data_IF_866450863856
#
_entry.id   IF_866450863856
#
_cell.length_a   1.000
_cell.length_b   1.000
_cell.length_c   1.000
_cell.angle_alpha   90.00
_cell.angle_beta   90.00
_cell.angle_gamma   90.00
#
_symmetry.space_group_name_H-M   'P 1'
#
loop_
_entity.id
_entity.type
_entity.pdbx_description
1 polymer ?
#
# COMPACT_ATOMS: atom_id res chain seq x y z
N UNK A 1 0.57 -21.78 56.17
CA UNK A 1 -0.19 -20.21 55.16
C UNK A 1 0.89 -19.70 53.98
N UNK A 2 1.91 -19.37 54.28
CA UNK A 2 2.91 -19.02 53.43
C UNK A 2 3.26 -19.86 51.84
N UNK A 3 3.59 -20.82 51.69
CA UNK A 3 3.65 -21.79 50.51
C UNK A 3 1.99 -21.46 49.56
N UNK A 4 0.93 -21.50 49.73
CA UNK A 4 -0.41 -21.15 49.50
C UNK A 4 -0.59 -19.95 48.47
N UNK A 5 0.28 -18.48 49.47
CA UNK A 5 0.36 -17.18 49.16
C UNK A 5 1.41 -17.25 47.95
N UNK A 6 2.14 -18.31 47.69
CA UNK A 6 3.39 -18.15 47.09
C UNK A 6 3.32 -18.40 45.31
N UNK A 7 1.97 -19.89 45.86
CA UNK A 7 1.39 -20.57 44.72
C UNK A 7 0.42 -20.06 43.60
N UNK A 8 -0.08 -19.18 44.67
CA UNK A 8 -1.58 -18.21 44.17
C UNK A 8 -0.62 -17.15 43.43
N UNK A 9 0.35 -16.38 43.80
CA UNK A 9 1.10 -15.47 42.85
C UNK A 9 1.08 -15.99 42.13
N UNK A 10 2.18 -16.76 41.27
CA UNK A 10 2.88 -17.61 40.67
C UNK A 10 1.77 -18.15 39.28
N UNK A 11 0.24 -18.24 39.69
CA UNK A 11 -0.42 -18.65 38.73
C UNK A 11 -1.35 -17.44 38.55
N UNK A 12 -1.07 -16.46 39.50
CA UNK A 12 -1.83 -14.83 38.66
C UNK A 12 -0.83 -14.33 37.83
N UNK A 13 0.63 -14.60 38.44
CA UNK A 13 1.53 -13.92 37.39
C UNK A 13 1.72 -15.28 36.22
N UNK A 14 1.72 -15.87 35.87
CA UNK A 14 1.92 -16.48 35.12
C UNK A 14 0.91 -16.34 33.99
N UNK A 15 -0.60 -16.53 35.21
CA UNK A 15 -1.85 -15.77 34.23
C UNK A 15 -1.86 -14.72 33.45
N UNK A 16 -1.20 -13.44 33.81
CA UNK A 16 -1.64 -12.50 33.43
C UNK A 16 -0.30 -12.55 32.24
N UNK A 17 0.70 -13.05 32.67
CA UNK A 17 1.84 -13.04 31.35
C UNK A 17 1.11 -13.78 30.14
N UNK A 18 0.64 -15.20 30.26
CA UNK A 18 -0.11 -15.82 29.10
C UNK A 18 -1.23 -14.42 28.34
N UNK A 19 -2.22 -13.96 29.52
CA UNK A 19 -2.88 -12.82 28.74
C UNK A 19 -2.46 -11.99 28.27
N UNK A 20 -1.78 -11.42 28.47
CA UNK A 20 -0.62 -10.21 27.65
C UNK A 20 -0.29 -10.81 26.22
N UNK A 21 0.48 -11.92 26.45
CA UNK A 21 0.96 -12.21 24.67
C UNK A 21 -0.20 -13.06 24.08
N UNK A 22 -1.22 -13.35 24.68
CA UNK A 22 -2.35 -13.57 23.81
C UNK A 22 -2.94 -12.40 22.76
N UNK A 23 -3.20 -11.49 23.88
CA UNK A 23 -3.30 -10.39 23.71
C UNK A 23 -2.76 -9.67 22.47
N UNK A 24 -1.47 -9.92 23.07
CA UNK A 24 -0.17 -9.16 21.66
C UNK A 24 -0.20 -10.02 20.20
N UNK A 25 -0.62 -11.45 20.70
CA UNK A 25 -0.67 -12.17 19.31
C UNK A 25 -1.85 -12.49 18.31
N UNK A 26 -3.20 -11.81 19.20
CA UNK A 26 -4.19 -11.54 18.50
C UNK A 26 -4.82 -10.21 17.99
N UNK A 27 -3.77 -9.68 18.15
CA UNK A 27 -3.57 -7.74 17.33
C UNK A 27 -3.75 -8.34 15.75
N UNK A 28 -4.25 -7.90 14.84
CA UNK A 28 -4.40 -8.38 13.17
C UNK A 28 -2.72 -7.91 13.27
N UNK A 29 -1.92 -8.67 12.62
CA UNK A 29 -1.14 -8.40 11.65
C UNK A 29 -0.79 -7.85 10.79
N UNK A 30 -0.55 -6.79 10.45
CA UNK A 30 -0.65 -6.09 9.02
C UNK A 30 0.10 -7.09 7.71
N UNK A 31 -0.95 -7.08 6.78
CA UNK A 31 0.18 -8.19 5.47
C UNK A 31 2.03 -7.80 5.84
N UNK A 32 2.63 -8.40 5.23
CA UNK A 32 3.89 -7.69 5.39
C UNK A 32 4.46 -8.32 3.82
N UNK A 33 4.74 -7.33 3.36
CA UNK A 33 5.19 -7.40 1.66
C UNK A 33 6.95 -6.96 1.66
N UNK A 34 7.53 -8.35 1.54
CA UNK A 34 8.59 -8.44 1.07
C UNK A 34 8.83 -7.52 -0.10
N UNK A 35 8.19 -7.50 -1.26
CA UNK A 35 8.23 -6.93 -2.75
C UNK A 35 7.32 -6.40 -2.83
N UNK A 36 7.74 -5.05 -3.47
CA UNK A 36 6.79 -4.10 -3.82
C UNK A 36 6.00 -4.58 -5.40
N UNK A 37 6.07 -5.36 -5.86
CA UNK A 37 5.47 -6.00 -7.18
C UNK A 37 4.17 -6.94 -6.03
N UNK A 38 4.37 -7.61 -4.60
CA UNK A 38 3.31 -8.13 -4.06
C UNK A 38 1.79 -6.98 -3.67
N UNK A 39 2.67 -5.86 -3.16
CA UNK A 39 1.99 -4.59 -2.51
C UNK A 39 1.10 -4.15 -4.00
N UNK A 40 1.64 -3.73 -4.89
CA UNK A 40 1.19 -2.99 -6.11
C UNK A 40 0.04 -4.22 -6.15
N UNK A 41 0.04 -5.58 -6.97
CA UNK A 41 -0.99 -6.43 -7.22
C UNK A 41 -2.53 -6.17 -6.07
N UNK A 42 -2.01 -6.22 -4.82
CA UNK A 42 -3.05 -6.09 -3.91
C UNK A 42 -3.52 -4.87 -3.96
N UNK A 43 -2.90 -3.84 -4.19
CA UNK A 43 -3.42 -2.27 -4.54
C UNK A 43 -4.52 -2.13 -5.48
N UNK A 44 -3.96 -2.84 -6.67
CA UNK A 44 -4.51 -2.67 -8.10
C UNK A 44 -5.57 -3.72 -7.66
N UNK A 45 -5.99 -4.55 -7.38
CA UNK A 45 -7.06 -5.88 -7.29
C UNK A 45 -7.77 -5.12 -5.71
N UNK A 46 -7.41 -4.08 -4.94
CA UNK A 46 -8.46 -3.64 -4.06
C UNK A 46 -9.04 -1.98 -5.03
N UNK A 47 -8.01 -1.36 -5.45
CA UNK A 47 -8.67 -0.40 -7.01
C UNK A 47 -10.27 -1.09 -7.86
N UNK A 48 -10.02 -2.55 -8.06
CA UNK A 48 -10.45 -3.16 -8.89
C UNK A 48 -12.26 -3.29 -8.49
N UNK A 49 -11.84 -3.32 -7.56
CA UNK A 49 -12.97 -4.20 -6.35
C UNK A 49 -13.51 -3.21 -5.68
N UNK A 50 -13.02 -1.79 -5.72
CA UNK A 50 -13.08 -0.52 -5.30
C UNK A 50 -12.99 -0.58 -3.17
N UNK A 51 -12.31 -1.66 -2.66
CA UNK A 51 -12.27 -2.20 -1.41
C UNK A 51 -11.47 -0.63 -0.75
N UNK A 52 -11.84 0.29 -0.52
CA UNK A 52 -11.40 1.01 0.40
C UNK A 52 -10.26 1.01 1.59
N UNK A 53 -11.06 -0.37 2.14
CA UNK A 53 -10.25 -0.98 3.37
C UNK A 53 -9.26 -1.27 3.70
N UNK A 54 -9.40 -2.60 2.15
CA UNK A 54 -7.65 -3.02 1.78
C UNK A 54 -6.58 -2.00 1.20
N UNK A 55 -6.95 -1.23 0.89
CA UNK A 55 -6.23 -0.06 0.20
C UNK A 55 -5.64 0.42 1.64
N UNK A 56 -6.75 1.08 2.19
CA UNK A 56 -5.78 1.69 3.80
C UNK A 56 -5.03 1.08 4.81
N UNK A 57 -5.33 -0.72 4.34
CA UNK A 57 -4.07 -1.38 5.12
C UNK A 57 -2.67 -1.36 4.16
N UNK A 58 -2.32 -1.26 3.03
CA UNK A 58 -1.03 -1.13 2.28
C UNK A 58 -0.59 0.45 2.76
N UNK A 59 -1.20 1.52 3.32
CA UNK A 59 -0.62 2.61 3.66
C UNK A 59 0.51 2.79 4.72
N UNK A 60 1.33 3.94 4.33
CA UNK A 60 2.07 4.20 5.52
C UNK A 60 1.64 4.27 6.60
N UNK A 61 1.97 3.75 7.71
CA UNK A 61 1.52 4.17 9.15
C UNK A 61 1.01 5.40 9.77
N UNK A 62 1.77 6.61 9.29
CA UNK A 62 1.85 7.87 9.80
C UNK A 62 1.63 8.70 8.77
N UNK A 63 0.50 8.38 7.78
CA UNK A 63 0.36 9.63 6.48
C UNK A 63 -0.94 9.45 6.52
N UNK A 64 -1.80 10.10 5.97
CA UNK A 64 -3.47 10.67 6.47
C UNK A 64 -3.38 10.90 5.01
N UNK A 65 -4.02 10.53 3.87
CA UNK A 65 -4.01 10.59 2.63
C UNK A 65 -5.74 10.37 2.02
N UNK A 66 -6.65 10.73 3.16
CA UNK A 66 -7.96 10.38 3.29
C UNK A 66 -8.85 10.89 1.67
N UNK A 67 -8.24 12.31 1.54
CA UNK A 67 -8.60 12.97 0.18
C UNK A 67 -8.27 12.42 -0.92
N UNK A 68 -7.03 12.25 -1.27
CA UNK A 68 -6.22 11.52 -2.36
C UNK A 68 -6.51 10.27 -2.78
N UNK A 69 -7.11 9.00 -1.41
CA UNK A 69 -7.53 8.17 -1.28
C UNK A 69 -9.45 8.18 -1.96
N UNK A 70 -9.96 9.55 -1.68
CA UNK A 70 -10.97 9.54 -2.24
C UNK A 70 -10.99 10.07 -3.40
N UNK A 71 -10.52 10.66 -4.04
CA UNK A 71 -10.22 11.09 -5.58
C UNK A 71 -9.21 10.04 -5.93
N UNK A 72 -8.36 8.96 -5.55
CA UNK A 72 -8.34 8.00 -6.52
C UNK A 72 -9.16 6.78 -6.57
N UNK A 73 -10.10 6.68 -5.60
CA UNK A 73 -11.18 5.81 -5.88
C UNK A 73 -12.32 6.19 -6.65
N UNK A 74 -12.67 7.51 -6.65
CA UNK A 74 -13.34 8.32 -7.94
C UNK A 74 -12.87 8.31 -9.67
N UNK A 75 -11.88 8.36 -9.36
CA UNK A 75 -10.96 7.81 -10.74
C UNK A 75 -10.71 6.60 -10.97
N UNK A 76 -10.64 5.73 -10.15
CA UNK A 76 -9.95 3.80 -10.65
C UNK A 76 -10.57 3.37 -10.10
N UNK A 77 -11.84 3.62 -9.30
CA UNK A 77 -12.69 2.85 -8.40
C UNK A 77 -13.77 1.86 -9.06
N UNK A 78 -13.34 -0.01 -9.38
CA UNK A 78 -14.09 -0.15 -10.44
C UNK A 78 -14.12 -0.03 -12.01
N UNK A 79 -13.06 -0.30 -12.06
CA UNK A 79 -12.19 -0.19 -13.56
C UNK A 79 -11.52 -1.47 -13.47
N UNK A 80 -11.98 -2.03 -14.74
CA UNK A 80 -10.90 -3.64 -15.13
C UNK A 80 -9.49 -3.20 -14.87
N UNK A 81 -8.49 -4.31 -14.52
CA UNK A 81 -6.91 -3.88 -14.21
C UNK A 81 -6.53 -4.53 -15.57
N UNK A 82 -7.15 -4.94 -17.31
CA UNK A 82 -6.35 -5.54 -17.70
C UNK A 82 -6.11 -4.50 -18.61
N UNK A 83 -6.12 -2.46 -18.52
CA UNK A 83 -6.08 -1.35 -18.64
C UNK A 83 -4.50 -1.03 -18.13
N UNK A 84 -4.19 -1.96 -17.47
CA UNK A 84 -3.26 -1.11 -16.58
C UNK A 84 -1.76 -1.57 -16.78
N UNK A 85 -0.91 -0.73 -17.21
CA UNK A 85 0.18 -0.98 -17.20
C UNK A 85 0.89 -0.29 -16.00
N UNK A 86 2.04 -1.72 -15.61
CA UNK A 86 3.29 -1.19 -14.79
C UNK A 86 4.41 -0.87 -15.27
N UNK A 87 4.70 0.24 -14.57
CA UNK A 87 6.54 0.60 -14.99
C UNK A 87 7.08 0.62 -13.70
N UNK A 88 8.16 0.30 -13.69
CA UNK A 88 8.97 0.50 -12.22
C UNK A 88 9.99 1.53 -12.49
N UNK A 89 10.33 2.60 -11.79
CA UNK A 89 11.00 3.68 -12.02
C UNK A 89 12.34 3.42 -11.13
N UNK A 90 13.17 3.99 -11.69
CA UNK A 90 14.82 3.89 -11.08
C UNK A 90 14.66 5.07 -10.45
N UNK A 91 14.97 4.17 -8.78
CA UNK A 91 15.37 5.50 -7.46
C UNK A 91 16.74 5.12 -7.20
N UNK A 92 17.42 6.01 -6.40
CA UNK A 92 18.77 6.34 -5.70
C UNK A 92 18.55 5.82 -4.58
N UNK A 93 17.67 4.83 -4.02
CA UNK A 93 17.67 4.24 -2.42
C UNK A 93 17.01 3.15 -2.81
N UNK A 94 17.56 1.89 -1.85
CA UNK A 94 16.52 0.65 -1.85
C UNK A 94 15.69 0.67 -1.04
N UNK A 95 15.14 1.66 -0.38
CA UNK A 95 13.66 1.51 0.35
C UNK A 95 12.87 2.55 -0.25
N UNK A 96 13.06 2.91 -1.53
CA UNK A 96 12.19 4.24 -2.44
C UNK A 96 11.71 3.36 -3.81
N UNK A 97 11.00 2.91 -4.28
CA UNK A 97 10.32 2.33 -5.25
C UNK A 97 9.09 3.77 -6.00
N UNK A 98 8.92 3.77 -7.22
CA UNK A 98 8.45 4.51 -7.84
C UNK A 98 7.02 3.70 -8.96
N UNK A 99 6.03 3.26 -9.17
CA UNK A 99 5.37 2.84 -10.30
C UNK A 99 4.40 3.57 -10.61
N UNK A 100 4.55 3.60 -12.32
CA UNK A 100 3.37 4.12 -12.72
C UNK A 100 2.39 3.10 -13.39
N UNK A 101 1.25 3.75 -13.40
CA UNK A 101 0.74 3.38 -13.71
C UNK A 101 -0.55 4.21 -14.36
N UNK A 102 -0.68 3.48 -16.01
CA UNK A 102 -1.41 3.83 -17.44
C UNK A 102 -3.06 2.74 -17.35
N UNK A 103 -4.05 3.56 -17.09
CA UNK A 103 -4.92 3.40 -17.55
C UNK A 103 -5.85 4.16 -18.57
N UNK A 104 -6.50 3.47 -19.42
CA UNK A 104 -7.69 3.98 -20.74
C UNK A 104 -8.61 4.12 -19.63
N UNK A 105 -9.12 5.17 -19.99
CA UNK A 105 -10.21 5.97 -19.35
C UNK A 105 -11.73 6.63 -20.76
N UNK A 106 -12.37 6.42 -20.92
CA UNK A 106 -13.44 7.28 -21.68
C UNK A 106 -13.70 8.72 -20.66
N UNK A 107 -13.52 9.86 -21.66
CA UNK A 107 -13.79 10.77 -21.02
C UNK A 107 -15.44 11.28 -20.86
N UNK A 108 -15.68 12.39 -20.41
CA UNK A 108 -17.57 13.18 -20.69
C UNK A 108 -17.87 13.17 -22.07
N UNK A 109 -16.92 13.17 -22.84
CA UNK A 109 -17.27 13.29 -24.68
C UNK A 109 -17.04 12.38 -25.44
N UNK A 110 -16.64 11.14 -24.76
CA UNK A 110 -16.52 9.82 -25.68
C UNK A 110 -15.30 9.43 -25.91
N UNK A 111 -14.39 10.27 -25.76
CA UNK A 111 -12.71 9.58 -26.43
C UNK A 111 -11.96 9.35 -25.12
N UNK A 112 -10.82 8.29 -25.76
CA UNK A 112 -10.06 7.36 -24.98
C UNK A 112 -8.82 8.46 -24.32
N UNK A 113 -9.14 8.75 -23.20
CA UNK A 113 -7.83 9.04 -22.36
C UNK A 113 -7.35 8.24 -21.40
N UNK A 114 -5.60 8.78 -22.00
CA UNK A 114 -4.79 7.50 -21.27
C UNK A 114 -4.57 8.61 -19.52
N UNK A 115 -4.92 7.79 -18.59
CA UNK A 115 -4.51 8.80 -17.31
C UNK A 115 -3.13 7.82 -16.76
N UNK A 116 -2.24 9.03 -16.11
CA UNK A 116 -1.13 8.38 -15.90
C UNK A 116 -1.45 8.53 -14.18
N UNK A 117 -1.05 7.25 -13.50
CA UNK A 117 -0.62 7.96 -12.20
C UNK A 117 0.57 7.25 -11.43
N UNK A 118 0.85 7.82 -10.36
CA UNK A 118 2.41 7.53 -9.90
C UNK A 118 2.23 6.87 -8.37
N UNK A 119 2.53 5.57 -8.90
CA UNK A 119 2.45 5.36 -6.86
C UNK A 119 3.76 5.30 -6.39
N UNK A 120 4.28 5.82 -5.07
CA UNK A 120 5.60 5.83 -4.58
C UNK A 120 5.38 5.03 -3.14
N UNK A 121 6.18 3.89 -3.14
CA UNK A 121 6.45 2.50 -2.83
C UNK A 121 7.59 2.87 -1.41
N UNK A 122 7.64 3.14 -0.56
CA UNK A 122 8.29 3.49 0.41
C UNK A 122 8.42 1.95 1.58
N UNK A 123 9.94 1.47 1.63
CA UNK A 123 10.48 0.10 3.00
C UNK A 123 10.08 0.72 4.11
N UNK A 124 9.41 0.56 4.93
CA UNK A 124 9.08 1.07 6.23
C UNK A 124 9.51 -0.19 7.18
N UNK A 125 9.62 0.30 8.38
CA UNK A 125 9.75 -0.46 9.86
C UNK A 125 8.36 -0.80 10.01
N UNK A 126 8.44 -2.24 10.38
CA UNK A 126 6.52 -2.56 11.00
C UNK A 126 6.86 -2.76 12.13
N UNK A 127 5.85 -1.54 12.93
CA UNK A 127 5.75 -1.70 14.37
C UNK A 127 4.48 -2.50 14.62
N UNK A 128 5.21 -4.03 14.97
CA UNK A 128 4.45 -5.39 15.28
C UNK A 128 5.01 -5.58 16.60
N UNK A 129 4.40 -6.37 17.40
CA UNK A 129 5.03 -6.83 18.76
C UNK A 129 6.03 -7.92 18.31
N UNK A 130 6.01 -8.91 17.29
CA UNK A 130 6.84 -9.46 16.92
C UNK A 130 8.49 -8.76 16.69
N UNK A 131 8.12 -7.86 16.23
CA UNK A 131 9.67 -7.28 16.38
C UNK A 131 10.29 -6.73 17.11
N UNK A 132 9.67 -6.74 18.75
CA UNK A 132 10.37 -6.77 20.03
C UNK A 132 11.31 -8.42 20.07
N UNK A 133 10.61 -9.16 20.00
CA UNK A 133 11.38 -10.72 19.70
C UNK A 133 12.32 -11.26 18.72
N UNK A 134 11.85 -10.71 17.21
CA UNK A 134 12.65 -11.23 16.44
C UNK A 134 13.28 -10.30 15.56
N UNK A 135 13.66 -9.08 16.22
CA UNK A 135 13.97 -7.78 15.51
C UNK A 135 13.53 -6.77 14.71
N UNK A 136 13.90 -5.80 14.38
CA UNK A 136 13.34 -4.87 13.16
C UNK A 136 12.56 -5.75 11.76
N UNK A 137 11.12 -5.65 11.88
CA UNK A 137 11.00 -5.98 10.24
C UNK A 137 10.67 -4.90 9.37
N UNK A 138 10.67 -5.29 7.73
CA UNK A 138 10.34 -4.08 7.05
C UNK A 138 9.69 -4.93 6.42
N UNK A 139 8.35 -3.62 5.94
CA UNK A 139 7.57 -3.86 4.75
C UNK A 139 7.49 -2.99 3.45
N UNK A 140 7.19 -2.93 2.11
CA UNK A 140 6.59 -1.95 1.50
C UNK A 140 5.54 -1.68 1.59
N UNK A 141 4.98 0.03 1.65
CA UNK A 141 4.14 0.04 1.56
C UNK A 141 3.48 1.47 0.79
N UNK A 142 2.36 1.58 0.75
CA UNK A 142 2.12 2.99 -0.41
C UNK A 142 2.48 4.26 0.50
N UNK A 143 2.66 5.01 0.10
CA UNK A 143 2.76 6.34 -0.16
C UNK A 143 2.34 7.14 -1.23
N UNK A 144 0.82 7.70 -1.26
CA UNK A 144 0.58 8.26 -2.02
C UNK A 144 1.11 9.79 -2.86
N UNK A 145 1.32 9.85 -3.71
CA UNK A 145 1.73 11.16 -4.76
C UNK A 145 0.97 11.93 -5.51
N UNK A 146 1.11 13.06 -5.63
CA UNK A 146 -0.21 13.72 -6.97
C UNK A 146 -0.26 12.87 -7.92
N UNK A 147 -1.58 12.66 -8.43
CA UNK A 147 -2.16 12.31 -9.80
C UNK A 147 -2.06 13.46 -10.58
N UNK A 148 -1.19 13.23 -11.76
CA UNK A 148 -1.08 14.09 -12.89
C UNK A 148 -1.73 13.99 -13.85
N UNK A 149 -3.43 14.33 -14.40
CA UNK A 149 -4.05 14.36 -15.76
C UNK A 149 -3.11 15.09 -16.67
N UNK A 150 -2.15 13.89 -17.29
CA UNK A 150 -1.13 14.77 -18.35
C UNK A 150 -2.28 14.54 -20.00
N UNK A 151 -2.86 15.70 -20.30
CA UNK A 151 -3.62 15.66 -21.70
C UNK A 151 -2.73 15.09 -22.90
N UNK A 152 -3.23 14.63 -23.72
CA UNK A 152 -2.58 13.30 -24.85
C UNK A 152 -2.68 15.22 -25.66
N UNK A 153 -1.05 15.35 -25.43
CA UNK A 153 -0.35 15.62 -26.83
C UNK A 153 -0.05 15.07 -27.69
N UNK A 154 -0.84 14.96 -29.05
CA UNK A 154 -0.61 14.06 -30.12
C UNK A 154 1.13 13.62 -29.99
N UNK A 155 1.52 12.62 -30.22
CA UNK A 155 3.18 12.23 -30.70
C UNK A 155 3.89 13.38 -32.09
N UNK A 156 4.69 13.93 -31.58
CA UNK A 156 4.91 14.99 -32.67
C UNK A 156 4.65 14.41 -33.67
N UNK A 157 3.65 15.34 -34.44
CA UNK A 157 3.64 15.07 -36.05
C UNK A 157 5.00 14.17 -36.56
N UNK A 158 5.42 13.54 -36.88
CA UNK A 158 6.07 12.78 -37.91
C UNK A 158 6.40 13.55 -39.14
N UNK A 159 7.62 14.61 -38.54
CA UNK A 159 8.00 15.58 -39.29
C UNK A 159 8.21 14.66 -40.83
N UNK A 160 7.42 15.75 -41.72
CA UNK A 160 7.68 15.56 -43.07
C UNK A 160 8.36 16.75 -43.62
N UNK A 161 9.75 16.56 -43.55
CA UNK A 161 10.65 16.91 -43.92
C UNK A 161 10.96 16.04 -45.61
N UNK A 162 10.50 16.56 -46.10
CA UNK A 162 11.19 16.31 -48.24
C UNK A 162 12.12 17.12 -47.93
N UNK A 163 13.48 16.29 -48.31
CA UNK A 163 14.32 17.10 -48.75
C UNK A 163 15.67 15.79 -49.64
#
# INVERSE_FOLDING_TARGET
>A
MRNIAIFIVIVITGGTLLSIIALVLTRPTRPVYDQPDALVQVYLNALEQNDRQQIETLLAPKYHFQRELEQTLQTYGGLPLEHVRLSYGQTESPFFVTAELCADRTDANGNTVVVHNTLHLQKQPIEDPLSLFFGPRYSWFLVMGETTELPITDPPARGRFSG
#
